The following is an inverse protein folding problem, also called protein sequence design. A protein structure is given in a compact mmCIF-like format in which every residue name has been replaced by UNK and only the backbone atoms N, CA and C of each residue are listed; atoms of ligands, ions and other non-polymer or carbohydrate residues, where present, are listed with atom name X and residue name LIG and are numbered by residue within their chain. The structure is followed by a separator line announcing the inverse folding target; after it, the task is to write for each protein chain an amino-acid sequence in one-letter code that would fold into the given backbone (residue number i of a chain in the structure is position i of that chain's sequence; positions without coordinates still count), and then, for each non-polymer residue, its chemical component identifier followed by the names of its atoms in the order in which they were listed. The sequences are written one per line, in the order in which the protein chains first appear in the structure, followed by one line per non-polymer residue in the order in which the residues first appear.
data_IF_933060126646
#
_entry.id   IF_933060126646
#
_cell.length_a   1.000
_cell.length_b   1.000
_cell.length_c   1.000
_cell.angle_alpha   90.00
_cell.angle_beta   90.00
_cell.angle_gamma   90.00
#
_symmetry.space_group_name_H-M   'P 1'
#
loop_
_entity.id
_entity.type
_entity.pdbx_description
1 polymer ?
#
# COMPACT_ATOMS: atom_id res chain seq x y z
N UNK A 1 -7.95 -26.48 15.48
CA UNK A 1 -8.44 -25.46 15.67
C UNK A 1 -8.71 -24.38 14.70
N UNK A 2 -9.50 -23.93 13.80
CA UNK A 2 -9.52 -22.92 12.68
C UNK A 2 -8.55 -21.86 12.73
N UNK A 3 -7.65 -21.47 12.17
CA UNK A 3 -7.13 -20.52 12.26
C UNK A 3 -7.64 -19.30 11.94
N UNK A 4 -6.51 -18.07 12.35
CA UNK A 4 -7.19 -16.51 12.45
C UNK A 4 -7.78 -16.14 10.66
N UNK A 5 -6.54 -16.75 9.47
CA UNK A 5 -7.33 -16.80 8.34
C UNK A 5 -8.79 -17.52 7.83
N UNK A 6 -8.49 -18.81 8.38
CA UNK A 6 -9.90 -19.66 8.11
C UNK A 6 -11.00 -18.82 8.78
N UNK A 7 -10.63 -18.81 10.45
CA UNK A 7 -11.97 -17.48 10.49
C UNK A 7 -12.70 -16.23 10.03
N UNK A 8 -11.67 -15.49 9.39
CA UNK A 8 -12.04 -14.46 8.45
C UNK A 8 -12.73 -14.70 7.70
N UNK A 9 -11.86 -15.88 7.42
CA UNK A 9 -12.91 -16.10 5.65
C UNK A 9 -14.05 -16.79 5.68
N UNK A 10 -14.46 -16.95 6.97
CA UNK A 10 -15.61 -17.58 7.05
C UNK A 10 -17.12 -16.51 7.80
N UNK A 11 -16.19 -14.62 7.65
CA UNK A 11 -16.95 -13.94 7.78
C UNK A 11 -17.71 -13.01 7.17
N UNK A 12 -17.38 -13.95 5.84
CA UNK A 12 -18.38 -12.75 4.81
C UNK A 12 -18.01 -11.44 4.06
N UNK A 13 -17.12 -10.56 4.97
CA UNK A 13 -16.63 -9.48 5.11
C UNK A 13 -15.42 -9.43 3.48
N UNK A 14 -15.74 -9.08 3.05
CA UNK A 14 -14.41 -8.73 2.12
C UNK A 14 -13.50 -7.85 2.38
N UNK A 15 -14.04 -6.56 2.56
CA UNK A 15 -13.18 -5.62 2.88
C UNK A 15 -11.78 -5.99 4.15
N UNK A 16 -12.64 -6.80 5.15
CA UNK A 16 -11.86 -7.43 6.27
C UNK A 16 -10.81 -8.10 6.05
N UNK A 17 -11.46 -9.39 5.09
CA UNK A 17 -10.69 -10.67 4.03
C UNK A 17 -9.45 -10.03 3.64
N UNK A 18 -9.47 -8.86 2.80
CA UNK A 18 -8.15 -8.22 2.32
C UNK A 18 -7.42 -7.31 2.69
N UNK A 19 -7.81 -7.15 3.61
CA UNK A 19 -7.31 -6.70 4.85
C UNK A 19 -6.09 -7.16 5.88
N UNK A 20 -6.46 -8.17 5.81
CA UNK A 20 -6.15 -9.38 6.84
C UNK A 20 -5.03 -9.81 5.93
N UNK A 21 -5.25 -10.25 4.74
CA UNK A 21 -4.40 -11.61 3.73
C UNK A 21 -3.14 -9.93 3.71
N UNK A 22 -3.78 -9.10 3.41
CA UNK A 22 -2.14 -7.87 3.67
C UNK A 22 -1.54 -7.91 5.03
N UNK A 23 -2.03 -8.23 5.84
CA UNK A 23 -1.60 -7.85 7.16
C UNK A 23 -0.75 -8.85 7.33
N UNK A 24 -1.13 -10.26 6.80
CA UNK A 24 -0.43 -11.57 7.31
C UNK A 24 0.58 -11.44 6.16
N UNK A 25 0.39 -11.37 5.09
CA UNK A 25 1.36 -11.56 3.91
C UNK A 25 2.78 -10.41 4.51
N UNK A 26 2.46 -9.53 5.39
CA UNK A 26 3.58 -8.66 5.56
C UNK A 26 4.28 -9.25 6.75
N UNK A 27 3.33 -9.74 7.59
CA UNK A 27 3.96 -10.77 8.54
C UNK A 27 4.74 -12.02 8.48
N UNK A 28 4.20 -12.54 7.72
CA UNK A 28 4.90 -13.87 7.34
C UNK A 28 4.79 -14.13 5.34
N UNK A 29 5.90 -13.23 4.95
CA UNK A 29 6.38 -13.38 3.68
C UNK A 29 6.92 -13.91 2.96
N UNK A 30 7.37 -15.44 3.72
CA UNK A 30 7.10 -16.85 3.27
C UNK A 30 6.64 -17.91 3.31
N UNK A 31 5.57 -17.51 3.64
CA UNK A 31 4.41 -18.13 3.88
C UNK A 31 5.05 -19.64 4.69
N UNK A 32 5.52 -19.50 5.30
CA UNK A 32 6.24 -21.28 5.80
C UNK A 32 5.04 -22.13 6.22
N UNK A 33 4.19 -21.94 6.81
CA UNK A 33 2.93 -22.43 7.66
C UNK A 33 1.86 -22.73 6.17
N UNK A 34 1.59 -21.92 5.25
CA UNK A 34 1.21 -22.32 4.02
C UNK A 34 -0.29 -21.82 4.08
N UNK A 35 -0.39 -20.27 5.55
CA UNK A 35 -2.13 -20.40 5.68
C UNK A 35 -2.20 -19.78 4.25
N UNK A 36 -1.84 -18.53 3.96
CA UNK A 36 -1.96 -17.58 2.77
C UNK A 36 -2.59 -18.40 1.29
N UNK A 37 -1.42 -19.68 1.17
CA UNK A 37 -1.78 -20.97 -0.09
C UNK A 37 -3.15 -21.24 0.12
N UNK A 38 -3.16 -21.79 1.38
CA UNK A 38 -4.76 -22.19 1.84
C UNK A 38 -6.02 -21.51 1.60
N UNK A 39 -5.31 -20.35 2.03
CA UNK A 39 -7.22 -18.74 2.22
C UNK A 39 -6.85 -18.93 0.81
N UNK A 40 -5.96 -18.43 -0.04
CA UNK A 40 -6.37 -18.53 -1.48
C UNK A 40 -6.62 -19.59 -2.49
N UNK A 41 -6.76 -20.77 -2.19
CA UNK A 41 -7.34 -21.93 -2.29
C UNK A 41 -8.84 -21.75 -2.00
N UNK A 42 -8.98 -21.65 -0.86
CA UNK A 42 -10.64 -21.56 -0.70
C UNK A 42 -11.00 -20.04 -0.98
N UNK A 43 -10.53 -19.43 -1.44
CA UNK A 43 -11.17 -18.05 -1.71
C UNK A 43 -11.35 -18.37 -2.94
N UNK A 44 -10.50 -19.38 -4.13
CA UNK A 44 -10.88 -19.69 -5.63
C UNK A 44 -11.75 -20.89 -5.14
N UNK A 45 -12.01 -21.78 -4.42
CA UNK A 45 -13.11 -23.08 -4.57
C UNK A 45 -14.63 -22.39 -4.44
N UNK A 46 -14.73 -21.41 -2.91
CA UNK A 46 -15.84 -20.66 -2.57
C UNK A 46 -15.89 -19.71 -3.61
N UNK A 47 -15.22 -18.90 -4.44
CA UNK A 47 -15.69 -17.73 -5.06
C UNK A 47 -16.22 -16.46 -4.66
N UNK A 48 -15.17 -16.21 -2.91
CA UNK A 48 -15.62 -15.49 -1.97
C UNK A 48 -15.98 -13.88 -2.45
N UNK A 49 -15.60 -13.38 -4.18
CA UNK A 49 -15.58 -12.40 -4.33
C UNK A 49 -14.42 -11.38 -4.16
N UNK A 50 -13.60 -12.12 -3.14
CA UNK A 50 -12.22 -11.08 -2.87
C UNK A 50 -11.75 -10.42 -4.39
N UNK A 51 -11.26 -11.14 -5.06
CA UNK A 51 -10.63 -11.09 -5.93
C UNK A 51 -10.89 -9.40 -6.71
N UNK A 52 -10.42 -8.55 -7.29
CA UNK A 52 -11.05 -7.90 -8.04
C UNK A 52 -10.24 -8.30 -10.02
N UNK A 53 -10.55 -7.34 -10.65
CA UNK A 53 -10.38 -7.42 -11.75
C UNK A 53 -8.59 -6.82 -11.65
N UNK A 54 -8.06 -7.49 -11.99
CA UNK A 54 -6.40 -6.80 -12.86
C UNK A 54 -6.53 -5.96 -13.23
N UNK A 55 -6.23 -4.74 -13.42
CA UNK A 55 -6.06 -3.50 -14.10
C UNK A 55 -4.93 -2.87 -15.29
N UNK A 56 -4.05 -4.14 -15.38
CA UNK A 56 -3.17 -4.63 -16.62
C UNK A 56 -1.85 -3.79 -16.31
N UNK A 57 -1.44 -3.54 -15.13
CA UNK A 57 -0.38 -2.44 -15.18
C UNK A 57 0.90 -3.70 -14.89
N UNK A 58 1.95 -3.93 -16.08
CA UNK A 58 2.61 -4.83 -15.77
C UNK A 58 4.28 -5.13 -14.65
N UNK A 59 4.08 -6.12 -14.49
CA UNK A 59 4.75 -6.80 -12.86
C UNK A 59 6.09 -6.32 -13.49
N UNK A 60 7.11 -6.07 -12.84
CA UNK A 60 9.07 -6.47 -13.16
C UNK A 60 8.91 -7.45 -12.91
N UNK A 61 9.11 -8.25 -13.60
CA UNK A 61 9.96 -9.86 -13.44
C UNK A 61 11.25 -10.09 -12.92
N UNK A 62 11.97 -9.41 -13.79
CA UNK A 62 13.34 -9.42 -13.30
C UNK A 62 13.60 -8.95 -11.70
N UNK A 63 14.16 -10.49 -10.85
CA UNK A 63 13.96 -10.40 -9.66
C UNK A 63 15.41 -9.57 -8.96
N UNK A 64 16.44 -9.07 -9.82
CA UNK A 64 17.38 -8.66 -9.46
C UNK A 64 16.90 -6.98 -9.15
N UNK A 65 15.78 -6.65 -9.59
CA UNK A 65 15.22 -5.34 -9.98
C UNK A 65 14.33 -5.49 -8.39
N UNK A 66 14.13 -6.40 -7.54
CA UNK A 66 12.79 -6.56 -6.60
C UNK A 66 13.91 -6.04 -4.97
N UNK A 67 13.73 -4.86 -4.85
CA UNK A 67 14.46 -4.07 -3.51
C UNK A 67 12.82 -4.17 -2.79
N UNK A 68 13.40 -3.18 -1.18
CA UNK A 68 12.37 -2.64 -0.71
C UNK A 68 11.66 -1.64 -0.59
N UNK A 69 12.05 -0.81 -2.26
CA UNK A 69 11.33 0.43 -2.85
C UNK A 69 10.50 -0.34 -3.62
N UNK A 70 10.70 -1.38 -4.22
CA UNK A 70 9.62 -1.84 -5.18
C UNK A 70 8.32 -2.99 -4.29
N UNK A 71 9.25 -3.43 -3.06
CA UNK A 71 7.87 -4.31 -2.58
C UNK A 71 6.72 -2.88 -1.55
N UNK A 72 7.47 -1.84 -1.77
CA UNK A 72 6.67 -0.93 -1.31
C UNK A 72 6.01 0.16 -1.97
N UNK A 73 6.39 -0.22 -3.73
CA UNK A 73 5.20 0.04 -4.50
C UNK A 73 4.43 -0.81 -4.63
N UNK A 74 4.73 -2.05 -4.65
CA UNK A 74 3.87 -3.25 -4.23
C UNK A 74 2.81 -3.28 -3.36
N UNK A 75 3.04 -2.73 -2.21
CA UNK A 75 1.81 -2.32 -1.35
C UNK A 75 1.24 -1.55 -1.44
N UNK A 76 1.87 -0.35 -1.93
CA UNK A 76 0.07 0.72 -2.53
C UNK A 76 -0.26 0.09 -3.48
N UNK A 77 0.19 -0.65 -4.95
CA UNK A 77 -0.49 -1.14 -6.06
C UNK A 77 -1.79 -2.17 -5.34
N UNK A 78 -1.21 -2.92 -4.46
CA UNK A 78 -2.34 -3.66 -3.93
C UNK A 78 -3.26 -3.37 -3.26
N UNK A 79 -3.37 -2.25 -2.56
CA UNK A 79 -4.39 -1.48 -1.90
C UNK A 79 -5.01 -1.28 -2.90
N UNK A 80 -5.13 -0.19 -4.13
CA UNK A 80 -5.23 0.30 -4.74
C UNK A 80 -6.21 -1.14 -5.82
N UNK A 81 -6.02 -1.96 -6.28
CA UNK A 81 -6.07 -3.14 -6.39
C UNK A 81 -6.02 -4.27 -5.84
N UNK A 82 -6.59 -5.05 -5.73
CA UNK A 82 -6.72 -6.02 -4.18
C UNK A 82 -6.90 -7.55 -5.66
N UNK A 83 -6.91 -7.39 -6.77
CA UNK A 83 -5.92 -8.43 -7.78
C UNK A 83 -5.51 -9.63 -7.31
N UNK A 84 -5.63 -10.98 -7.91
CA UNK A 84 -5.12 -12.12 -6.99
C UNK A 84 -3.86 -11.93 -7.92
N UNK A 85 -3.72 -11.47 -8.92
CA UNK A 85 -1.81 -11.54 -9.68
C UNK A 85 -1.31 -10.41 -8.95
N UNK A 86 -1.43 -9.72 -8.33
CA UNK A 86 -1.16 -8.37 -7.78
C UNK A 86 -0.88 -9.06 -6.41
N UNK A 87 -1.68 -10.12 -5.61
CA UNK A 87 -1.58 -10.39 -4.56
C UNK A 87 0.01 -11.70 -4.73
N UNK A 88 -0.46 -12.60 -5.38
CA UNK A 88 0.28 -13.21 -5.98
C UNK A 88 2.02 -12.92 -6.42
N UNK A 89 1.62 -11.61 -6.77
CA UNK A 89 3.20 -10.74 -7.44
C UNK A 89 3.89 -10.47 -5.95
N UNK A 90 2.91 -9.72 -5.49
CA UNK A 90 3.52 -9.13 -3.80
C UNK A 90 4.35 -10.33 -2.88
N UNK A 91 3.42 -11.36 -3.39
CA UNK A 91 3.99 -12.71 -2.12
C UNK A 91 5.35 -13.34 -2.51
N UNK A 92 5.61 -13.17 -4.20
CA UNK A 92 6.67 -13.56 -4.28
C UNK A 92 8.15 -12.67 -4.57
N UNK A 93 7.60 -11.21 -4.78
CA UNK A 93 8.39 -10.37 -3.95
C UNK A 93 8.75 -9.87 -2.81
N UNK A 94 8.16 -10.20 -1.53
CA UNK A 94 8.12 -10.51 -0.68
C UNK A 94 9.23 -11.49 -0.06
N UNK A 95 8.95 -12.59 -0.64
CA UNK A 95 9.36 -14.32 -0.53
C UNK A 95 11.07 -13.77 -0.64
N UNK A 96 11.13 -13.49 -1.95
CA UNK A 96 12.54 -13.07 -2.64
C UNK A 96 13.89 -12.54 -1.40
N UNK A 97 12.62 -11.67 -1.30
CA UNK A 97 13.26 -10.12 -0.22
C UNK A 97 13.62 -10.91 0.83
N UNK A 98 12.75 -11.60 1.96
CA UNK A 98 13.01 -12.26 3.04
C UNK A 98 13.52 -13.23 3.22
N UNK A 99 14.14 -14.23 1.55
CA UNK A 99 15.12 -15.18 1.42
C UNK A 99 16.44 -14.57 1.46
N UNK A 100 16.47 -13.71 1.39
CA UNK A 100 17.96 -13.43 0.85
C UNK A 100 18.73 -11.62 2.15
N UNK A 101 18.91 -11.88 2.81
CA UNK A 101 19.17 -10.72 4.06
C UNK A 101 20.19 -10.10 2.99
N UNK A 102 20.67 -9.91 2.31
CA UNK A 102 21.83 -8.65 0.91
C UNK A 102 21.05 -7.91 0.43
N UNK A 103 19.58 -7.94 0.00
CA UNK A 103 18.16 -7.34 -0.46
C UNK A 103 17.79 -6.52 1.33
N UNK A 104 18.58 -6.42 2.21
CA UNK A 104 18.20 -5.32 2.53
C UNK A 104 18.66 -3.98 2.42
N UNK A 105 18.08 -3.52 1.36
CA UNK A 105 18.36 -1.65 0.82
C UNK A 105 19.13 -1.16 2.27
N UNK A 106 19.93 -0.13 2.19
CA UNK A 106 20.69 0.49 2.97
C UNK A 106 19.19 1.35 3.44
N UNK A 107 18.61 2.17 4.57
CA UNK A 107 17.94 2.79 4.51
C UNK A 107 17.76 3.76 3.50
N UNK A 108 16.87 3.67 2.47
CA UNK A 108 17.25 5.14 1.19
C UNK A 108 16.39 5.81 2.27
N UNK A 109 16.84 7.51 1.66
CA UNK A 109 16.07 8.52 2.73
C UNK A 109 14.53 8.61 2.44
N UNK A 110 13.56 8.70 3.58
CA UNK A 110 12.21 8.62 2.85
C UNK A 110 11.99 9.47 2.69
N UNK A 111 11.86 8.65 1.25
CA UNK A 111 10.96 9.83 0.17
C UNK A 111 9.54 10.38 0.73
N UNK A 112 9.36 10.94 1.50
CA UNK A 112 7.69 12.01 1.94
C UNK A 112 6.87 11.94 0.82
N UNK A 113 6.62 11.29 0.14
CA UNK A 113 5.35 11.26 -1.01
C UNK A 113 4.17 11.89 -0.30
N UNK A 114 3.78 11.79 0.84
CA UNK A 114 3.06 12.65 1.45
C UNK A 114 3.30 14.20 1.93
N UNK A 115 4.20 14.69 1.18
CA UNK A 115 4.85 16.20 1.74
C UNK A 115 4.01 16.78 0.94
N UNK A 116 3.66 16.53 -0.06
CA UNK A 116 2.61 17.38 -1.37
C UNK A 116 1.33 18.07 -1.01
N UNK A 117 0.48 16.65 -0.18
CA UNK A 117 -0.94 17.35 0.46
C UNK A 117 -0.60 18.49 1.60
N UNK A 118 0.75 18.10 2.76
CA UNK A 118 1.10 18.83 4.07
C UNK A 118 1.35 20.20 3.53
N UNK A 119 2.27 20.16 2.53
CA UNK A 119 3.02 21.25 1.56
C UNK A 119 1.93 22.22 1.08
N UNK A 120 1.52 21.58 -0.04
CA UNK A 120 0.26 22.02 -0.64
C UNK A 120 -0.55 23.24 0.40
N UNK A 121 -1.38 22.35 1.67
CA UNK A 121 -1.87 23.20 2.29
C UNK A 121 -1.37 24.63 3.03
N UNK A 122 0.17 24.31 3.59
CA UNK A 122 0.82 25.07 4.08
C UNK A 122 0.67 26.38 3.32
N UNK A 123 1.57 26.24 2.03
CA UNK A 123 1.71 27.34 1.18
C UNK A 123 0.62 27.91 0.76
N UNK A 124 -0.64 27.34 0.25
CA UNK A 124 -1.72 28.02 0.71
C UNK A 124 -2.39 29.02 1.81
N UNK A 125 -2.20 28.69 2.78
CA UNK A 125 -2.31 29.78 3.69
C UNK A 125 -0.95 30.68 4.53
N UNK A 126 -0.30 30.48 4.00
CA UNK A 126 0.69 31.78 3.69
C UNK A 126 0.55 32.60 2.84
N UNK A 127 0.22 32.04 1.82
CA UNK A 127 -0.33 33.19 0.28
C UNK A 127 -1.30 34.26 0.71
N UNK A 128 -2.77 33.45 1.26
CA UNK A 128 -3.97 34.22 2.23
C UNK A 128 -3.54 35.18 2.77
N UNK A 129 -2.60 34.82 3.89
CA UNK A 129 -2.17 35.75 4.87
C UNK A 129 -1.49 36.99 4.57
N UNK A 130 -0.50 36.28 3.60
CA UNK A 130 -0.04 38.18 2.85
C UNK A 130 -1.02 38.76 1.96
N UNK A 131 -1.92 37.86 1.38
CA UNK A 131 -3.08 38.76 0.50
C UNK A 131 -4.15 39.65 1.75
N UNK A 132 -4.00 38.88 2.78
CA UNK A 132 -4.66 39.84 3.57
C UNK A 132 -4.52 40.76 4.75
N UNK A 133 -3.22 40.73 4.70
CA UNK A 133 -1.96 41.63 5.23
C UNK A 133 -1.92 42.58 4.48
N UNK A 134 -2.16 43.02 2.88
CA UNK A 134 -2.06 44.01 2.02
C UNK A 134 -2.76 44.46 1.43
N UNK A 135 -4.21 44.13 1.44
CA UNK A 135 -5.27 44.32 1.55
C UNK A 135 -5.76 45.76 2.07
N UNK A 136 -5.31 44.65 4.12
CA UNK A 136 -5.59 45.47 5.19
C UNK A 136 -4.48 47.05 5.34
N UNK A 137 -3.37 47.12 4.67
CA UNK A 137 -2.49 48.17 4.62
C UNK A 137 -2.82 48.88 3.12
N UNK A 138 -3.23 48.39 2.35
CA UNK A 138 -3.81 49.35 1.43
C UNK A 138 -5.19 49.88 1.85
N UNK A 139 -5.94 49.30 2.14
CA UNK A 139 -7.50 50.08 2.70
C UNK A 139 -6.92 51.34 3.54
N UNK A 140 -5.89 50.59 5.15
CA UNK A 140 -5.35 52.12 5.91
C UNK A 140 -4.60 52.97 4.94
N UNK A 141 -4.15 52.98 3.89
CA UNK A 141 -3.58 53.62 3.57
C UNK A 141 -4.52 54.52 2.05
N UNK A 142 -5.90 54.76 1.74
CA UNK A 142 -6.60 55.04 1.32
C UNK A 142 -7.38 55.91 2.42
N UNK A 143 -7.06 55.67 3.18
CA UNK A 143 -8.17 56.72 4.57
C UNK A 143 -7.54 57.17 5.75
N UNK A 144 -6.17 57.52 4.81
CA UNK A 144 -5.68 58.84 5.90
C UNK A 144 -5.32 59.76 4.75
#
# INVERSE_FOLDING_TARGET
MPTQLETILAGNNITEIQHQLRIYLMNHPLDNDGELAKAITKINEQQLGVWMVHDGKVFIEDEIKWNQSYLAEQQIELHNNFSQERFLHMMAVAGFLASDPSNEAPPEPFKLYGASMGTIMTVGVIIFCIIAITMVVFIRNQYI
#
